data_IF_837837758511
#
_entry.id   IF_837837758511
#
_cell.length_a   1.000
_cell.length_b   1.000
_cell.length_c   1.000
_cell.angle_alpha   90.00
_cell.angle_beta   90.00
_cell.angle_gamma   90.00
#
_symmetry.space_group_name_H-M   'P 1'
#
loop_
_entity.id
_entity.type
_entity.pdbx_description
1 polymer ?
#
# COMPACT_ATOMS: atom_id res chain seq x y z
N UNK A 1 18.69 6.56 -20.27
CA UNK A 1 19.86 7.09 -19.43
C UNK A 1 18.99 8.07 -18.24
N UNK A 2 19.80 7.89 -17.07
CA UNK A 2 19.31 8.64 -16.15
C UNK A 2 19.89 9.99 -16.19
N UNK A 3 18.50 11.18 -16.31
CA UNK A 3 19.36 12.49 -16.36
C UNK A 3 19.09 13.32 -15.26
N UNK A 4 19.10 13.67 -14.38
CA UNK A 4 18.51 13.75 -13.29
C UNK A 4 20.17 13.31 -12.41
N UNK A 5 20.39 14.61 -12.32
CA UNK A 5 21.81 14.70 -10.91
C UNK A 5 20.73 14.66 -9.58
N UNK A 6 21.40 14.02 -8.12
CA UNK A 6 21.26 14.41 -7.17
C UNK A 6 19.86 13.18 -6.56
N UNK A 7 19.06 14.06 -5.97
CA UNK A 7 17.73 12.81 -4.94
C UNK A 7 16.62 13.05 -5.79
N UNK A 8 16.34 13.70 -6.98
CA UNK A 8 15.41 13.33 -8.02
C UNK A 8 15.37 12.23 -8.94
N UNK A 9 16.56 11.25 -8.74
CA UNK A 9 16.52 10.70 -9.91
C UNK A 9 16.08 9.21 -10.04
N UNK A 10 15.21 8.81 -8.33
CA UNK A 10 14.72 7.56 -8.04
C UNK A 10 13.82 7.14 -8.44
N UNK A 11 12.75 8.01 -8.87
CA UNK A 11 11.70 7.45 -10.43
C UNK A 11 12.14 7.33 -11.25
N UNK A 12 12.92 7.75 -12.41
CA UNK A 12 13.96 7.03 -13.69
C UNK A 12 14.82 6.07 -12.79
N UNK A 13 15.09 5.89 -12.05
CA UNK A 13 15.82 4.06 -11.51
C UNK A 13 14.85 2.96 -11.87
N UNK A 14 13.56 2.95 -11.47
CA UNK A 14 12.52 2.17 -11.07
C UNK A 14 11.73 1.76 -12.37
N UNK A 15 11.52 3.05 -13.29
CA UNK A 15 11.20 2.97 -14.58
C UNK A 15 11.68 3.28 -15.73
N UNK A 16 12.99 3.30 -15.75
CA UNK A 16 13.49 3.57 -17.13
C UNK A 16 13.41 4.69 -17.74
N UNK A 17 12.65 5.28 -17.31
CA UNK A 17 12.35 7.37 -18.20
C UNK A 17 12.78 8.35 -17.52
N UNK A 18 12.68 9.46 -17.53
CA UNK A 18 13.06 10.94 -17.46
C UNK A 18 12.09 11.48 -16.33
N UNK A 19 12.55 11.49 -15.11
CA UNK A 19 12.04 12.40 -14.12
C UNK A 19 12.16 13.92 -14.58
N UNK A 20 11.25 14.90 -14.64
CA UNK A 20 11.53 16.46 -14.82
C UNK A 20 11.74 16.81 -13.00
N UNK A 21 12.30 17.87 -12.75
CA UNK A 21 12.60 18.32 -11.65
C UNK A 21 11.24 19.08 -10.89
N UNK A 22 10.42 19.38 -11.67
CA UNK A 22 9.08 20.08 -11.80
C UNK A 22 7.98 19.01 -11.51
N UNK A 23 8.25 17.97 -12.11
CA UNK A 23 7.50 16.54 -11.64
C UNK A 23 7.91 15.47 -11.01
N UNK A 24 7.93 15.48 -10.08
CA UNK A 24 8.32 13.88 -9.35
C UNK A 24 7.86 12.90 -9.14
N UNK A 25 6.69 12.52 -10.40
CA UNK A 25 5.94 11.82 -10.71
C UNK A 25 6.18 10.99 -11.28
N UNK A 26 6.24 9.27 -11.51
CA UNK A 26 6.50 8.69 -12.53
C UNK A 26 5.49 8.97 -13.82
N UNK A 27 6.46 8.88 -15.08
CA UNK A 27 5.25 8.89 -16.05
C UNK A 27 5.00 7.80 -16.88
N UNK A 28 5.20 6.67 -16.03
CA UNK A 28 4.44 5.47 -16.17
C UNK A 28 4.65 4.07 -15.28
N UNK A 29 4.54 3.28 -15.63
CA UNK A 29 4.65 1.97 -14.75
C UNK A 29 5.75 1.60 -14.29
N UNK A 30 5.95 1.22 -12.90
CA UNK A 30 7.50 0.94 -12.22
C UNK A 30 7.94 -0.29 -12.59
N UNK A 31 9.25 -0.80 -12.43
CA UNK A 31 9.23 -2.26 -12.88
C UNK A 31 8.69 -3.39 -11.32
N UNK A 32 9.18 -2.49 -10.10
CA UNK A 32 8.64 -2.84 -9.23
C UNK A 32 7.01 -3.51 -9.08
N UNK A 33 6.27 -2.82 -9.74
CA UNK A 33 4.68 -2.74 -10.03
C UNK A 33 4.54 -4.07 -10.50
N UNK A 34 5.33 -4.09 -12.04
CA UNK A 34 5.25 -4.84 -12.84
C UNK A 34 5.45 -6.27 -12.67
N UNK A 35 6.98 -6.30 -11.83
CA UNK A 35 7.12 -7.67 -11.38
C UNK A 35 6.03 -8.65 -10.36
N UNK A 36 5.70 -7.27 -9.36
CA UNK A 36 4.24 -7.89 -8.31
C UNK A 36 3.44 -8.30 -9.28
N UNK A 37 2.85 -7.93 -10.49
CA UNK A 37 1.60 -8.26 -11.36
C UNK A 37 2.03 -9.62 -11.82
N UNK A 38 3.43 -9.70 -12.28
CA UNK A 38 3.98 -10.97 -13.20
C UNK A 38 3.96 -12.09 -12.30
N UNK A 39 4.43 -12.09 -10.99
CA UNK A 39 4.65 -12.90 -9.87
C UNK A 39 4.06 -12.38 -8.70
N UNK A 40 2.27 -12.74 -8.76
CA UNK A 40 1.43 -12.67 -7.72
C UNK A 40 1.44 -13.28 -6.52
N UNK A 41 1.34 -12.36 -4.93
CA UNK A 41 1.44 -13.27 -3.72
C UNK A 41 0.07 -13.32 -3.53
N UNK A 42 -0.51 -12.88 -2.17
CA UNK A 42 -1.60 -12.73 -1.71
C UNK A 42 -1.57 -11.33 -2.13
N UNK A 43 -0.71 -10.23 -2.23
CA UNK A 43 -0.76 -8.77 -2.45
C UNK A 43 -0.32 -8.80 -3.61
N UNK A 44 -0.54 -7.83 -5.01
CA UNK A 44 0.44 -7.57 -6.43
C UNK A 44 1.51 -7.01 -5.80
N UNK A 45 1.44 -5.99 -4.30
CA UNK A 45 2.48 -5.29 -4.27
C UNK A 45 2.15 -4.53 -3.20
N UNK A 46 3.47 -4.62 -1.71
CA UNK A 46 3.47 -4.01 -0.60
C UNK A 46 4.69 -2.85 -1.09
N UNK A 47 4.34 -1.96 0.11
CA UNK A 47 5.58 -0.90 -0.21
C UNK A 47 5.73 -0.54 1.38
N UNK A 48 6.66 -0.90 1.98
CA UNK A 48 7.49 -0.20 3.67
C UNK A 48 8.73 0.39 3.20
N UNK A 49 9.26 1.23 3.87
CA UNK A 49 10.36 2.17 3.69
C UNK A 49 10.70 2.87 4.74
N UNK A 50 12.08 3.34 5.07
CA UNK A 50 12.09 4.00 6.24
C UNK A 50 12.25 5.68 5.72
N UNK A 51 11.93 6.94 6.41
CA UNK A 51 12.36 8.23 6.07
C UNK A 51 13.25 8.70 7.31
N UNK A 52 14.05 9.63 7.01
CA UNK A 52 14.74 10.63 8.05
C UNK A 52 13.96 11.56 8.37
N UNK A 53 12.79 11.95 7.57
CA UNK A 53 11.70 13.01 7.80
C UNK A 53 10.29 12.43 8.43
N UNK A 54 9.87 13.46 8.70
CA UNK A 54 8.64 13.36 9.32
C UNK A 54 7.46 13.18 8.32
N UNK A 55 7.01 12.02 8.27
CA UNK A 55 5.74 11.56 7.47
C UNK A 55 5.70 9.75 7.51
N UNK A 56 4.03 9.75 7.21
CA UNK A 56 3.97 8.07 7.08
C UNK A 56 3.77 7.89 5.97
N UNK A 57 4.32 8.15 4.75
CA UNK A 57 4.23 7.40 3.63
C UNK A 57 5.03 8.64 2.14
N UNK A 58 6.04 7.91 1.19
CA UNK A 58 6.96 8.18 0.24
C UNK A 58 5.40 7.98 -0.79
N UNK A 59 4.86 8.91 -1.80
CA UNK A 59 3.65 8.68 -3.11
C UNK A 59 4.60 8.95 -4.63
N UNK A 60 6.09 8.69 -4.47
CA UNK A 60 6.87 9.25 -5.90
C UNK A 60 7.77 8.16 -6.18
N UNK A 61 8.29 6.46 -6.02
CA UNK A 61 9.35 6.07 -6.08
C UNK A 61 8.05 4.87 -6.93
N UNK A 62 6.67 4.13 -7.07
CA UNK A 62 6.14 3.02 -7.37
C UNK A 62 4.82 3.55 -8.06
N UNK A 63 4.82 3.14 -9.16
CA UNK A 63 3.88 3.69 -9.79
C UNK A 63 2.75 2.68 -10.78
N UNK A 64 1.58 2.28 -10.58
CA UNK A 64 0.94 1.40 -11.23
C UNK A 64 0.48 1.84 -12.49
N UNK A 65 0.61 3.26 -13.09
CA UNK A 65 0.37 3.67 -14.16
C UNK A 65 0.92 5.24 -14.48
N UNK A 66 0.86 5.85 -15.66
CA UNK A 66 1.73 7.54 -15.27
C UNK A 66 0.88 8.55 -14.56
N UNK A 67 1.32 8.66 -13.45
CA UNK A 67 1.18 9.78 -12.69
C UNK A 67 -0.16 8.96 -11.38
N UNK A 68 0.00 7.42 -11.38
CA UNK A 68 -0.64 6.97 -10.75
C UNK A 68 0.16 6.25 -9.61
N UNK A 69 0.70 6.42 -8.58
CA UNK A 69 1.59 6.48 -7.56
C UNK A 69 1.46 5.44 -6.12
N UNK A 70 2.00 4.47 -6.20
CA UNK A 70 1.79 3.63 -4.68
C UNK A 70 2.42 3.96 -3.40
N UNK A 71 1.86 4.20 -2.43
CA UNK A 71 2.46 4.32 -1.38
C UNK A 71 3.32 3.30 -0.73
N UNK A 72 4.41 3.92 -0.51
CA UNK A 72 5.63 3.25 0.33
C UNK A 72 5.10 3.78 1.83
N UNK A 73 5.17 2.76 2.41
CA UNK A 73 4.77 3.01 4.22
C UNK A 73 5.75 3.28 4.75
N UNK A 74 6.09 4.05 5.57
CA UNK A 74 7.46 4.79 5.91
C UNK A 74 6.91 4.15 8.26
N UNK A 75 5.65 4.43 8.38
CA UNK A 75 5.40 4.32 9.89
C UNK A 75 5.39 2.76 10.10
N UNK A 76 5.93 1.86 10.97
CA UNK A 76 6.07 0.47 11.23
C UNK A 76 4.97 0.34 11.19
N UNK A 77 3.79 0.82 12.79
CA UNK A 77 2.62 0.65 13.27
C UNK A 77 1.73 0.59 11.96
N UNK A 78 1.77 1.49 11.34
CA UNK A 78 0.96 1.91 9.99
C UNK A 78 1.10 0.82 8.84
N UNK A 79 2.23 0.08 8.94
CA UNK A 79 2.55 -0.47 8.14
C UNK A 79 2.14 -2.31 8.54
N UNK A 80 2.29 -2.73 9.22
CA UNK A 80 1.27 -3.50 10.26
C UNK A 80 -0.10 -3.63 10.32
N UNK A 81 -0.17 -2.85 10.88
CA UNK A 81 -1.71 -2.43 10.74
C UNK A 81 -2.51 -2.25 9.07
N UNK A 82 -1.84 -2.34 7.68
CA UNK A 82 -2.18 -2.23 6.67
C UNK A 82 -1.99 -3.54 6.03
N UNK A 83 -1.36 -4.56 6.53
CA UNK A 83 -0.64 -5.87 6.22
C UNK A 83 -0.77 -7.13 7.02
N UNK A 84 -0.81 -6.77 8.61
CA UNK A 84 -1.06 -8.00 9.61
C UNK A 84 -2.21 -7.80 10.26
N UNK A 85 -2.80 -6.65 10.38
CA UNK A 85 -4.41 -6.19 11.26
C UNK A 85 -5.19 -7.83 11.19
N UNK A 86 -5.21 -8.01 10.66
CA UNK A 86 -6.18 -9.15 10.42
C UNK A 86 -5.97 -10.56 11.07
N UNK A 87 -4.75 -10.75 11.90
CA UNK A 87 -3.89 -10.77 12.35
C UNK A 87 -3.46 -11.16 13.60
N UNK A 88 -3.47 -9.95 14.00
CA UNK A 88 -3.15 -9.17 15.29
C UNK A 88 -3.92 -9.71 16.45
N UNK A 89 -4.94 -9.88 16.36
CA UNK A 89 -6.05 -9.90 17.97
C UNK A 89 -6.21 -8.56 18.04
N UNK A 90 -6.79 -8.86 19.10
CA UNK A 90 -7.41 -7.70 20.34
C UNK A 90 -8.09 -6.47 19.42
N UNK A 91 -7.57 -5.57 19.71
CA UNK A 91 -8.33 -4.31 19.53
C UNK A 91 -7.40 -4.40 17.77
N UNK A 92 -6.82 -4.30 17.07
CA UNK A 92 -6.48 -4.40 15.80
C UNK A 92 -7.07 -5.04 14.79
N UNK A 93 -7.52 -6.15 15.26
CA UNK A 93 -8.46 -7.27 14.80
C UNK A 93 -9.86 -6.90 14.60
N UNK A 94 -9.89 -6.17 15.73
CA UNK A 94 -11.44 -5.78 15.28
C UNK A 94 -11.78 -4.20 14.69
N UNK A 95 -10.51 -3.30 14.55
CA UNK A 95 -10.13 -2.23 13.97
C UNK A 95 -10.75 -2.36 12.30
N UNK A 96 -10.18 -3.28 11.64
CA UNK A 96 -9.79 -4.35 10.76
C UNK A 96 -11.27 -4.69 9.88
N UNK A 97 -11.86 -5.60 10.95
CA UNK A 97 -13.72 -5.73 10.98
C UNK A 97 -14.20 -4.58 10.43
N UNK A 98 -14.21 -3.64 11.59
CA UNK A 98 -14.78 -2.18 11.55
C UNK A 98 -14.64 -1.39 10.43
N UNK A 99 -13.53 -1.42 9.78
CA UNK A 99 -12.67 -0.41 8.52
C UNK A 99 -13.72 -1.42 7.06
N UNK A 100 -13.21 -2.63 7.32
CA UNK A 100 -14.40 -3.21 6.35
C UNK A 100 -15.35 -3.31 6.34
N UNK A 101 -16.39 -3.14 7.48
CA UNK A 101 -18.16 -2.88 7.01
C UNK A 101 -17.88 -1.83 6.87
N UNK A 102 -17.41 -0.88 7.54
CA UNK A 102 -17.20 0.64 6.84
C UNK A 102 -17.28 1.06 5.05
N UNK A 103 -16.20 0.33 4.89
CA UNK A 103 -15.71 0.10 3.60
C UNK A 103 -16.95 0.03 2.56
N UNK A 104 -17.82 -1.36 2.93
CA UNK A 104 -18.50 -2.45 2.62
C UNK A 104 -19.98 -1.59 2.56
N UNK A 105 -20.17 -0.46 3.40
CA UNK A 105 -20.87 0.29 3.47
C UNK A 105 -20.86 1.60 2.06
N UNK A 106 -19.85 1.92 2.57
CA UNK A 106 -19.52 3.12 1.56
C UNK A 106 -19.68 2.53 0.00
N UNK A 107 -19.60 1.90 -0.04
CA UNK A 107 -19.27 1.41 -1.35
C UNK A 107 -20.95 1.13 -1.64
N UNK A 108 -21.57 0.75 -1.09
CA UNK A 108 -23.42 0.71 -1.13
C UNK A 108 -23.87 2.06 -1.59
N UNK A 109 -23.03 2.45 -0.87
CA UNK A 109 -23.86 4.16 -0.76
C UNK A 109 -23.75 5.12 -2.20
N UNK A 110 -22.18 4.46 -2.60
CA UNK A 110 -21.56 5.32 -3.79
C UNK A 110 -22.53 4.83 -4.91
N UNK A 111 -22.92 3.88 -4.87
CA UNK A 111 -23.27 3.08 -5.80
C UNK A 111 -24.95 3.54 -6.26
N UNK A 112 -25.46 3.38 -4.89
CA UNK A 112 -26.97 4.28 -4.83
C UNK A 112 -26.65 5.30 -5.77
N UNK A 113 -25.87 6.25 -5.06
CA UNK A 113 -25.48 7.67 -5.54
C UNK A 113 -25.46 7.81 -7.56
N UNK A 114 -24.51 6.89 -7.39
CA UNK A 114 -24.15 6.50 -9.10
C UNK A 114 -25.28 6.45 -9.69
N UNK A 115 -26.13 5.81 -9.14
CA UNK A 115 -27.28 5.42 -10.12
C UNK A 115 -27.86 6.44 -10.04
N UNK A 116 -27.76 7.28 -8.73
CA UNK A 116 -29.58 8.30 -8.85
C UNK A 116 -28.81 9.66 -9.74
N UNK A 117 -27.36 9.68 -9.85
CA UNK A 117 -27.02 11.01 -10.83
C UNK A 117 -26.97 10.75 -12.40
N UNK A 118 -27.22 9.34 -12.78
CA UNK A 118 -27.35 8.71 -14.06
C UNK A 118 -25.81 9.08 -14.81
N UNK A 119 -25.92 10.27 -16.15
CA UNK A 119 -24.30 10.56 -16.54
C UNK A 119 -23.94 12.02 -15.96
N UNK A 120 -24.47 12.48 -14.84
CA UNK A 120 -24.23 13.59 -14.71
C UNK A 120 -22.42 13.21 -13.70
N UNK A 121 -21.55 13.72 -13.69
CA UNK A 121 -20.44 13.49 -12.80
C UNK A 121 -19.99 11.85 -12.60
N UNK A 122 -20.59 11.15 -13.40
CA UNK A 122 -20.38 9.61 -13.74
C UNK A 122 -18.69 9.62 -12.98
N UNK A 123 -18.03 10.05 -14.36
CA UNK A 123 -16.36 9.51 -14.06
C UNK A 123 -15.79 10.00 -12.31
N UNK A 124 -15.64 10.73 -12.36
CA UNK A 124 -15.51 11.03 -10.93
C UNK A 124 -16.03 9.94 -9.75
N UNK A 125 -17.06 9.61 -9.69
CA UNK A 125 -17.88 8.66 -8.77
C UNK A 125 -17.18 7.07 -9.22
N UNK A 126 -16.95 6.61 -10.53
CA UNK A 126 -16.71 5.51 -10.89
C UNK A 126 -14.84 5.58 -10.44
N UNK A 127 -13.74 6.79 -10.80
CA UNK A 127 -12.93 6.48 -9.95
C UNK A 127 -12.62 6.15 -8.60
N UNK A 128 -13.98 6.97 -7.67
CA UNK A 128 -14.22 6.52 -6.42
C UNK A 128 -13.82 5.03 -6.13
N UNK A 129 -15.55 4.25 -7.00
CA UNK A 129 -15.74 3.15 -6.89
C UNK A 129 -14.84 1.97 -7.61
N UNK A 130 -14.39 2.36 -8.17
CA UNK A 130 -12.57 1.44 -8.54
C UNK A 130 -11.76 1.68 -7.72
N UNK A 131 -11.71 2.95 -6.78
CA UNK A 131 -10.79 2.73 -5.21
C UNK A 131 -11.27 1.80 -4.64
N UNK A 132 -12.14 1.99 -4.21
CA UNK A 132 -12.71 1.34 -3.12
C UNK A 132 -13.07 -0.21 -3.39
N UNK A 133 -13.20 -0.27 -4.53
CA UNK A 133 -13.22 -2.21 -4.74
C UNK A 133 -11.79 -2.66 -4.93
N UNK A 134 -10.82 -2.00 -5.40
CA UNK A 134 -9.96 -2.25 -4.77
C UNK A 134 -9.19 -2.52 -3.45
N UNK A 135 -9.60 -1.33 -2.67
CA UNK A 135 -9.43 -1.54 -1.35
C UNK A 135 -9.91 -2.92 -0.84
N UNK A 136 -11.32 -3.26 -0.69
CA UNK A 136 -12.01 -4.16 -0.91
C UNK A 136 -11.53 -5.41 -1.04
N UNK A 137 -11.51 -5.76 -2.48
CA UNK A 137 -10.46 -6.56 -2.92
C UNK A 137 -9.39 -7.40 -2.13
N UNK A 138 -8.54 -6.00 -1.40
CA UNK A 138 -7.30 -6.16 -0.75
C UNK A 138 -7.64 -6.48 0.69
N UNK A 139 -8.84 -6.24 1.36
CA UNK A 139 -9.42 -6.90 2.24
C UNK A 139 -9.59 -7.97 2.71
N UNK A 140 -10.35 -8.50 1.35
CA UNK A 140 -11.02 -9.76 0.91
C UNK A 140 -9.81 -10.87 0.91
N UNK A 141 -8.86 -10.60 0.61
CA UNK A 141 -7.59 -11.38 0.25
C UNK A 141 -6.80 -11.48 1.76
N UNK A 142 -6.81 -10.21 2.65
CA UNK A 142 -6.11 -10.59 3.54
C UNK A 142 -6.62 -11.60 4.32
N UNK A 143 -8.35 -11.51 4.60
CA UNK A 143 -8.74 -12.32 5.13
C UNK A 143 -9.19 -13.53 4.87
N UNK A 144 -9.05 -13.92 3.71
CA UNK A 144 -9.20 -15.31 3.21
C UNK A 144 -7.95 -15.95 3.40
N UNK A 145 -6.73 -15.46 3.42
CA UNK A 145 -5.13 -15.79 3.46
C UNK A 145 -5.02 -15.62 4.97
N UNK A 146 -6.02 -15.37 5.98
CA UNK A 146 -5.54 -15.25 7.55
C UNK A 146 -5.03 -16.36 8.23
N UNK A 147 -5.25 -17.58 8.10
CA UNK A 147 -4.17 -18.70 8.76
C UNK A 147 -2.95 -18.93 8.15
N UNK A 148 -2.37 -18.63 6.57
CA UNK A 148 -1.40 -18.14 6.06
C UNK A 148 -0.83 -17.58 6.61
N UNK A 149 -1.29 -15.91 6.73
CA UNK A 149 -0.71 -14.79 7.32
C UNK A 149 -0.17 -14.58 8.83
N UNK A 150 -1.23 -15.58 9.91
CA UNK A 150 -1.09 -15.81 10.97
C UNK A 150 0.96 -16.62 11.28
N UNK A 151 0.51 -17.93 10.24
CA UNK A 151 2.02 -18.45 10.48
C UNK A 151 3.53 -17.62 10.40
N UNK A 152 3.43 -16.41 9.46
CA UNK A 152 4.11 -15.36 9.47
C UNK A 152 4.37 -14.21 9.89
N UNK A 153 2.92 -13.68 10.50
CA UNK A 153 3.01 -12.28 11.09
C UNK A 153 3.81 -12.08 12.15
N UNK A 154 4.93 -10.84 12.01
CA UNK A 154 5.96 -10.19 12.88
C UNK A 154 4.88 -10.11 14.47
N UNK A 155 6.08 -10.73 15.07
CA UNK A 155 5.79 -10.73 16.79
C UNK A 155 5.57 -8.96 16.99
N UNK A 156 4.45 -8.39 17.40
CA UNK A 156 4.39 -6.78 17.72
C UNK A 156 4.85 -6.63 18.93
N UNK A 157 5.72 -5.67 18.80
CA UNK A 157 6.26 -5.16 20.56
C UNK A 157 6.86 -3.51 20.31
N UNK A 158 7.45 -3.61 21.20
CA UNK A 158 7.57 -1.79 21.52
C UNK A 158 8.48 -1.12 20.16
N UNK A 159 9.05 -1.72 19.19
CA UNK A 159 9.65 -1.23 18.00
C UNK A 159 9.16 -0.40 16.93
N UNK A 160 7.59 -1.35 16.83
CA UNK A 160 6.93 -0.82 15.75
C UNK A 160 6.44 0.63 16.27
N UNK A 161 6.27 1.06 17.47
CA UNK A 161 5.69 2.59 17.92
C UNK A 161 7.17 3.04 18.64
N UNK A 162 8.16 2.63 17.84
CA UNK A 162 9.34 3.74 19.15
C UNK A 162 9.76 4.72 17.73
N UNK A 163 9.86 5.91 18.61
CA UNK A 163 10.58 6.56 18.35
C UNK A 163 12.14 6.93 17.39
N UNK A 164 12.91 5.82 18.18
CA UNK A 164 14.19 5.46 17.70
C UNK A 164 14.40 4.71 16.20
N UNK A 165 15.13 5.41 15.39
CA UNK A 165 15.24 5.05 13.77
C UNK A 165 15.58 3.81 13.82
N UNK A 166 16.79 3.36 14.76
CA UNK A 166 17.16 1.52 14.48
C UNK A 166 16.21 0.45 14.86
N UNK A 167 15.25 0.71 16.24
CA UNK A 167 13.98 0.13 16.35
C UNK A 167 13.47 0.05 15.16
N UNK A 168 12.86 1.26 14.17
CA UNK A 168 11.54 1.05 13.50
C UNK A 168 12.20 0.68 12.36
N UNK A 169 13.45 0.81 12.03
CA UNK A 169 13.74 -0.22 11.09
C UNK A 169 14.28 -1.25 11.15
N UNK A 170 14.66 -2.29 12.39
CA UNK A 170 14.41 -3.18 12.26
C UNK A 170 13.28 -4.06 12.39
N UNK A 171 11.95 -3.21 12.77
CA UNK A 171 10.48 -3.26 12.92
C UNK A 171 9.94 -3.02 11.30
N UNK A 172 10.60 -2.44 10.41
CA UNK A 172 10.38 -2.81 9.09
C UNK A 172 10.94 -3.80 8.32
N UNK A 173 11.91 -4.19 8.30
CA UNK A 173 12.60 -4.96 8.17
C UNK A 173 12.09 -6.66 8.40
N UNK A 174 11.62 -6.66 9.53
CA UNK A 174 10.93 -7.83 10.21
C UNK A 174 9.29 -8.20 9.20
N UNK A 175 8.38 -6.82 9.20
CA UNK A 175 7.84 -6.61 8.79
C UNK A 175 7.79 -7.16 6.68
N UNK A 176 8.49 -6.53 6.45
CA UNK A 176 8.98 -7.27 5.15
C UNK A 176 9.45 -8.74 4.82
N UNK A 177 10.37 -8.84 5.87
CA UNK A 177 10.62 -10.49 5.83
C UNK A 177 9.41 -11.22 5.61
N UNK A 178 8.73 -10.75 7.23
CA UNK A 178 7.62 -11.95 7.50
C UNK A 178 6.46 -11.78 6.01
N UNK A 179 6.16 -10.41 5.55
CA UNK A 179 5.31 -10.37 4.23
C UNK A 179 5.58 -11.41 3.38
N UNK A 180 7.27 -11.43 2.83
CA UNK A 180 8.05 -12.44 1.70
C UNK A 180 7.82 -14.17 2.56
N UNK A 181 7.80 -14.20 3.39
CA UNK A 181 7.84 -15.30 3.90
C UNK A 181 6.42 -16.06 3.70
N UNK A 182 5.37 -15.13 4.15
CA UNK A 182 4.20 -15.47 4.44
C UNK A 182 3.37 -15.68 2.73
N UNK A 183 4.39 -15.08 1.66
CA UNK A 183 3.88 -15.12 0.16
C UNK A 183 2.98 -13.98 0.44
N UNK A 184 2.99 -12.54 1.17
CA UNK A 184 2.03 -11.44 1.40
C UNK A 184 2.63 -10.74 -0.51
N UNK A 185 3.46 -10.74 -0.70
CA UNK A 185 4.11 -10.12 -1.99
C UNK A 185 5.53 -11.34 -2.38
N UNK A 186 5.99 -11.51 -3.66
CA UNK A 186 7.02 -11.67 -3.92
C UNK A 186 7.68 -10.86 -4.62
#
# INVERSE_FOLDING_TARGET
RSTGGGHSTHGGCLGLYRTSPASRSPHNVTIDYQLGQAMPGILPWIGVGMSAGQGDALMHFTARAAHKTMPIILNPEKAYNAYFSVVAGGEQEKDFHLKRNLLDYMVGDVKKTRKALGTLGGEELDAYLSAYDELAARQYQLLVNKEVLKKSAPKWDDRFTSEVATKRLEAQFELAGSALIGGLSN
#
